data_IF_621984873631
#
_entry.id   IF_621984873631
#
_cell.length_a   1.000
_cell.length_b   1.000
_cell.length_c   1.000
_cell.angle_alpha   90.00
_cell.angle_beta   90.00
_cell.angle_gamma   90.00
#
_symmetry.space_group_name_H-M   'P 1'
#
loop_
_entity.id
_entity.type
_entity.pdbx_description
1 polymer ?
#
# COMPACT_ATOMS: atom_id res chain seq x y z
N UNK A 1 -17.63 -13.82 -1.64
CA UNK A 1 -17.23 -13.27 0.22
C UNK A 1 -18.03 -12.02 0.55
N UNK A 2 -18.02 -12.24 1.35
CA UNK A 2 -19.14 -10.96 2.41
C UNK A 2 -18.24 -9.75 2.64
N UNK A 3 -18.62 -8.44 2.37
CA UNK A 3 -18.02 -7.07 2.37
C UNK A 3 -17.86 -7.18 4.24
N UNK A 4 -16.34 -6.84 4.49
CA UNK A 4 -15.93 -6.61 5.75
C UNK A 4 -17.02 -4.94 5.95
N UNK A 5 -17.57 -4.93 7.49
CA UNK A 5 -18.25 -3.85 8.14
C UNK A 5 -17.80 -3.43 9.16
N UNK A 6 -18.24 -2.08 9.48
CA UNK A 6 -18.38 -1.89 10.76
C UNK A 6 -17.86 -2.32 11.99
N UNK A 7 -17.18 -2.35 12.57
CA UNK A 7 -16.33 -3.21 13.91
C UNK A 7 -15.42 -4.34 13.42
N UNK A 8 -15.63 -4.66 12.16
CA UNK A 8 -14.27 -5.92 11.68
C UNK A 8 -13.26 -5.41 11.65
N UNK A 9 -12.39 -6.45 11.55
CA UNK A 9 -10.60 -5.99 12.11
C UNK A 9 -10.47 -6.25 10.50
N UNK A 10 -9.62 -5.36 10.29
CA UNK A 10 -9.21 -5.20 8.83
C UNK A 10 -7.91 -6.18 8.64
N UNK A 11 -7.81 -7.17 7.65
CA UNK A 11 -7.20 -8.37 7.43
C UNK A 11 -5.55 -7.87 7.16
N UNK A 12 -4.81 -8.60 7.76
CA UNK A 12 -3.17 -8.51 7.55
C UNK A 12 -2.80 -8.54 6.21
N UNK A 13 -1.80 -7.93 5.92
CA UNK A 13 -1.06 -7.93 4.51
C UNK A 13 0.21 -7.60 4.79
N UNK A 14 0.63 -8.09 3.62
CA UNK A 14 2.26 -8.14 3.25
C UNK A 14 2.02 -8.08 1.88
N UNK A 15 2.79 -7.02 1.40
CA UNK A 15 2.52 -6.80 -0.20
C UNK A 15 3.74 -5.46 -0.64
N UNK A 16 4.07 -5.90 -1.98
CA UNK A 16 5.01 -4.94 -2.37
C UNK A 16 3.94 -3.70 -3.12
N UNK A 17 4.72 -2.14 -2.55
CA UNK A 17 3.84 -1.36 -3.08
C UNK A 17 5.02 -0.28 -3.96
N UNK A 18 4.67 0.58 -4.74
CA UNK A 18 5.35 1.29 -5.48
C UNK A 18 5.52 2.55 -3.88
N UNK A 19 6.75 3.14 -3.79
CA UNK A 19 7.18 4.27 -2.93
C UNK A 19 6.62 5.25 -3.33
N UNK A 20 6.22 6.00 -2.53
CA UNK A 20 4.67 7.38 -2.58
C UNK A 20 5.74 8.58 -2.90
N UNK A 21 5.41 9.55 -3.70
CA UNK A 21 5.64 10.60 -4.11
C UNK A 21 6.19 10.68 -5.54
N UNK A 22 7.44 11.57 -5.75
CA UNK A 22 7.85 11.33 -7.05
C UNK A 22 8.93 11.27 -7.34
N UNK A 23 8.46 10.29 -8.03
CA UNK A 23 9.14 8.79 -8.81
C UNK A 23 10.95 9.39 -9.19
N UNK A 24 10.89 10.45 -9.83
CA UNK A 24 11.68 11.07 -10.29
C UNK A 24 12.69 11.42 -9.67
N UNK A 25 12.55 12.01 -8.39
CA UNK A 25 13.76 11.98 -7.91
C UNK A 25 14.15 11.24 -6.81
N UNK A 26 13.70 10.05 -7.30
CA UNK A 26 14.03 8.83 -6.43
C UNK A 26 15.37 8.56 -7.23
N UNK A 27 16.74 8.39 -5.93
CA UNK A 27 18.19 8.03 -6.43
C UNK A 27 17.82 6.32 -6.70
N UNK A 28 17.24 5.81 -7.44
CA UNK A 28 17.13 4.48 -8.40
C UNK A 28 18.07 4.23 -9.07
N UNK A 29 18.93 3.16 -8.60
CA UNK A 29 20.43 2.51 -8.88
C UNK A 29 20.07 1.37 -9.47
N UNK A 30 18.96 0.42 -9.16
CA UNK A 30 17.74 -0.43 -10.03
C UNK A 30 16.39 -0.72 -9.94
N UNK A 31 16.23 -0.95 -10.79
CA UNK A 31 14.53 -0.80 -10.91
C UNK A 31 13.63 -1.58 -9.37
N UNK A 32 14.20 -2.48 -8.77
CA UNK A 32 13.96 -2.42 -6.83
C UNK A 32 13.85 -1.87 -5.87
N UNK A 33 14.60 -0.65 -6.60
CA UNK A 33 14.75 0.60 -5.32
C UNK A 33 13.21 1.22 -5.41
N UNK A 34 12.56 1.17 -6.27
CA UNK A 34 11.23 1.80 -6.58
C UNK A 34 10.04 1.05 -5.66
N UNK A 35 10.36 -0.11 -5.29
CA UNK A 35 9.24 -0.59 -4.34
C UNK A 35 9.83 -1.18 -3.08
N UNK A 36 8.46 -1.35 -2.23
CA UNK A 36 9.04 -1.15 -0.96
C UNK A 36 8.10 -2.36 -0.48
N UNK A 37 8.50 -3.12 0.63
CA UNK A 37 7.29 -3.91 1.57
C UNK A 37 6.48 -2.92 2.42
N UNK A 38 4.99 -2.95 2.40
CA UNK A 38 4.38 -2.72 3.25
C UNK A 38 3.42 -3.49 3.52
N UNK A 39 3.48 -3.54 5.39
CA UNK A 39 2.98 -4.51 5.98
C UNK A 39 1.04 -3.90 6.38
N UNK A 40 0.46 -5.17 7.30
CA UNK A 40 -0.47 -4.26 8.16
C UNK A 40 0.19 -3.05 9.84
N UNK A 41 1.79 -3.58 9.92
CA UNK A 41 2.12 -2.91 11.27
C UNK A 41 2.76 -1.49 11.12
N UNK A 42 3.48 -1.37 10.10
CA UNK A 42 4.15 -0.18 9.21
C UNK A 42 3.76 1.36 9.57
N UNK A 43 2.39 1.68 10.35
CA UNK A 43 2.06 2.88 10.51
C UNK A 43 1.01 2.36 11.88
N UNK A 44 1.58 2.26 12.76
CA UNK A 44 1.00 1.77 14.33
C UNK A 44 0.66 3.75 14.76
N UNK A 45 -0.13 3.41 15.34
CA UNK A 45 -0.79 4.65 15.74
C UNK A 45 -1.49 5.64 15.06
N UNK A 46 -1.52 5.52 13.71
CA UNK A 46 -2.15 5.89 12.66
C UNK A 46 -3.22 5.53 12.18
N UNK A 47 -4.39 5.95 11.81
CA UNK A 47 -5.34 5.58 10.82
C UNK A 47 -5.42 5.61 9.65
N UNK A 48 -5.94 4.32 9.15
CA UNK A 48 -5.44 3.95 7.02
C UNK A 48 -6.59 4.21 6.61
N UNK A 49 -6.43 5.07 5.67
CA UNK A 49 -7.00 5.15 4.35
C UNK A 49 -7.00 4.17 3.51
N UNK A 50 -7.88 3.28 3.52
CA UNK A 50 -7.42 2.11 1.59
C UNK A 50 -8.51 2.28 0.81
N UNK A 51 -8.10 2.60 -0.27
CA UNK A 51 -8.83 2.83 -1.64
C UNK A 51 -8.67 1.65 -2.24
N UNK A 52 -10.13 0.81 -3.06
CA UNK A 52 -9.25 -0.28 -4.17
C UNK A 52 -10.10 0.36 -5.27
N UNK A 53 -9.28 0.33 -6.65
CA UNK A 53 -9.79 0.60 -7.86
C UNK A 53 -9.85 0.00 -8.99
N UNK A 54 -10.38 -0.50 -9.85
CA UNK A 54 -10.63 -1.64 -10.92
C UNK A 54 -8.86 -2.23 -11.43
N UNK A 55 -8.53 -0.91 -12.30
CA UNK A 55 -7.29 -0.56 -12.98
C UNK A 55 -7.04 0.89 -13.34
N UNK A 56 -5.46 0.74 -13.65
CA UNK A 56 -5.28 2.39 -13.82
C UNK A 56 -4.87 2.74 -14.99
N UNK A 57 -5.28 2.22 -15.85
CA UNK A 57 -5.05 2.65 -17.41
C UNK A 57 -6.39 1.92 -18.36
N UNK A 58 -7.41 2.12 -18.21
CA UNK A 58 -8.52 1.88 -19.22
C UNK A 58 -9.09 2.46 -20.21
#
# INVERSE_FOLDING_TARGET
MALLTIGDQFPTYNLTAVIGGDLSKVDAQQPDDYFTTVTSDDYTGKWRIIFFWPKDFT
#
